data_IF_045876506825
#
_entry.id   IF_045876506825
#
_cell.length_a   1.000
_cell.length_b   1.000
_cell.length_c   1.000
_cell.angle_alpha   90.00
_cell.angle_beta   90.00
_cell.angle_gamma   90.00
#
_symmetry.space_group_name_H-M   'P 1'
#
loop_
_entity.id
_entity.type
_entity.pdbx_description
1 polymer ?
#
# COMPACT_ATOMS: atom_id res chain seq x y z
N UNK A 1 62.10 -28.43 -41.19
CA UNK A 1 60.62 -28.31 -41.30
C UNK A 1 60.11 -27.26 -41.16
N UNK A 2 59.48 -27.06 -42.27
CA UNK A 2 58.28 -25.67 -42.05
C UNK A 2 57.29 -25.77 -41.25
N UNK A 3 56.30 -24.48 -40.70
CA UNK A 3 55.47 -23.80 -39.66
C UNK A 3 54.41 -24.65 -40.09
N UNK A 4 53.40 -24.82 -39.50
CA UNK A 4 52.10 -24.98 -39.59
C UNK A 4 51.29 -24.73 -38.37
N UNK A 5 50.31 -24.28 -37.87
CA UNK A 5 49.65 -23.91 -36.91
C UNK A 5 48.37 -22.74 -37.59
N UNK A 6 47.22 -22.93 -38.48
CA UNK A 6 46.12 -22.73 -38.61
C UNK A 6 46.03 -21.00 -38.25
N UNK A 7 45.63 -20.49 -39.15
CA UNK A 7 44.46 -19.49 -38.55
C UNK A 7 43.50 -19.60 -38.36
N UNK A 8 43.43 -18.75 -36.87
CA UNK A 8 42.26 -18.12 -36.85
C UNK A 8 42.28 -17.03 -35.76
N UNK A 9 41.95 -15.80 -36.66
CA UNK A 9 41.64 -14.53 -36.56
C UNK A 9 40.11 -14.51 -36.17
N UNK A 10 40.28 -14.39 -34.91
CA UNK A 10 38.95 -14.16 -33.70
C UNK A 10 39.47 -12.40 -33.58
N UNK A 11 38.40 -11.30 -34.60
CA UNK A 11 38.19 -9.92 -34.59
C UNK A 11 37.89 -9.92 -33.22
N UNK A 12 38.52 -9.48 -32.74
CA UNK A 12 38.21 -8.63 -31.15
C UNK A 12 37.03 -7.61 -31.43
N UNK A 13 36.15 -7.20 -32.42
CA UNK A 13 35.55 -6.35 -32.54
C UNK A 13 34.27 -5.80 -31.50
N UNK A 14 34.72 -4.80 -30.93
CA UNK A 14 33.67 -3.46 -30.43
C UNK A 14 32.95 -4.36 -29.59
N UNK A 15 32.45 -3.31 -28.25
CA UNK A 15 31.57 -3.34 -27.39
C UNK A 15 32.03 -4.09 -26.11
N UNK A 16 32.89 -3.58 -24.92
CA UNK A 16 32.63 -3.64 -24.10
C UNK A 16 31.57 -2.26 -23.55
N UNK A 17 30.37 -2.93 -23.70
CA UNK A 17 29.06 -2.23 -22.94
C UNK A 17 29.42 -2.28 -21.62
N UNK A 18 29.26 -0.85 -21.18
CA UNK A 18 29.17 -0.88 -19.64
C UNK A 18 28.25 -1.26 -19.34
N UNK A 19 27.84 -2.38 -17.99
CA UNK A 19 26.73 -3.00 -17.78
C UNK A 19 26.74 -1.48 -16.33
N UNK A 20 26.26 -0.84 -17.46
CA UNK A 20 25.80 0.94 -16.36
C UNK A 20 24.15 -0.09 -15.67
N UNK A 21 24.64 -0.65 -14.28
CA UNK A 21 23.77 -0.86 -13.48
C UNK A 21 23.31 -0.42 -13.03
N UNK A 22 21.97 0.49 -14.15
CA UNK A 22 20.93 1.41 -13.12
C UNK A 22 20.47 0.71 -12.44
N UNK A 23 21.02 1.25 -10.99
CA UNK A 23 20.81 1.48 -9.61
C UNK A 23 20.33 2.77 -10.00
N UNK A 24 18.79 2.41 -10.40
CA UNK A 24 17.81 3.05 -9.72
C UNK A 24 17.32 3.19 -8.58
N UNK A 25 18.81 4.08 -7.65
CA UNK A 25 17.98 4.34 -6.28
C UNK A 25 16.76 4.96 -6.87
N UNK A 26 15.82 4.41 -6.45
CA UNK A 26 14.12 5.01 -6.00
C UNK A 26 14.54 5.59 -5.01
N UNK A 27 13.88 6.92 -5.26
CA UNK A 27 14.27 7.65 -4.30
C UNK A 27 12.80 7.77 -2.95
N UNK A 28 13.25 6.64 -2.28
CA UNK A 28 12.08 6.61 -1.17
C UNK A 28 11.83 7.55 -0.56
N UNK A 29 12.78 8.64 -0.02
CA UNK A 29 12.81 10.22 0.69
C UNK A 29 11.66 10.82 -0.58
N UNK A 30 11.55 10.82 -1.76
CA UNK A 30 10.73 11.75 -2.36
C UNK A 30 9.78 11.09 -2.42
N UNK A 31 8.64 10.05 -1.75
CA UNK A 31 7.62 9.60 -2.35
C UNK A 31 6.81 10.10 -1.19
N UNK A 32 8.00 9.81 0.52
CA UNK A 32 7.30 10.12 1.51
C UNK A 32 6.93 11.58 1.71
N UNK A 33 7.57 12.57 1.22
CA UNK A 33 7.72 13.45 1.05
C UNK A 33 6.50 14.49 0.06
N UNK A 34 6.05 13.81 -1.16
CA UNK A 34 5.57 13.66 -1.82
C UNK A 34 3.83 13.32 -1.57
N UNK A 35 3.89 12.30 -0.45
CA UNK A 35 2.57 12.09 -0.04
C UNK A 35 2.43 13.29 1.12
N UNK A 36 3.09 13.76 1.78
CA UNK A 36 3.16 14.67 2.85
C UNK A 36 2.56 15.62 2.29
N UNK A 37 3.00 16.20 1.76
CA UNK A 37 2.33 17.04 0.80
C UNK A 37 1.48 17.45 0.40
N UNK A 38 0.87 15.80 -0.43
CA UNK A 38 -0.62 15.46 -0.87
C UNK A 38 -1.48 15.83 -0.03
N UNK A 39 -0.78 15.14 0.95
CA UNK A 39 -2.07 14.84 2.52
C UNK A 39 -1.94 16.50 3.34
N UNK A 40 -1.18 16.97 2.93
CA UNK A 40 -1.15 18.65 3.53
C UNK A 40 -0.39 18.40 5.15
N UNK A 41 0.23 17.52 5.38
CA UNK A 41 0.61 17.08 6.33
C UNK A 41 2.54 17.29 6.78
N UNK A 42 3.12 17.15 8.00
CA UNK A 42 4.45 17.29 8.22
C UNK A 42 4.67 15.92 8.46
N UNK A 43 5.85 15.33 7.69
CA UNK A 43 6.83 13.95 7.51
C UNK A 43 6.15 13.39 8.47
N UNK A 44 6.43 13.95 10.25
CA UNK A 44 6.46 13.17 11.21
C UNK A 44 4.97 12.77 11.79
N UNK A 45 3.72 13.45 11.29
CA UNK A 45 2.50 13.31 10.95
C UNK A 45 2.18 11.93 10.63
N UNK A 46 2.57 11.53 9.27
CA UNK A 46 2.53 10.27 8.42
C UNK A 46 3.19 9.27 9.22
N UNK A 47 1.73 8.39 9.85
CA UNK A 47 1.93 6.74 9.93
C UNK A 47 3.31 6.21 9.06
N UNK A 48 4.20 5.61 10.18
CA UNK A 48 5.24 4.38 9.35
C UNK A 48 4.73 3.44 8.28
N UNK A 49 3.59 3.29 8.04
CA UNK A 49 3.11 2.21 7.68
C UNK A 49 2.46 2.80 5.93
N UNK A 50 1.95 3.64 6.01
CA UNK A 50 1.75 4.83 4.78
C UNK A 50 3.40 4.72 3.92
N UNK A 51 4.26 5.54 4.95
CA UNK A 51 5.28 5.88 4.31
C UNK A 51 6.00 4.78 3.91
N UNK A 52 6.40 3.43 3.77
CA UNK A 52 6.50 2.29 3.32
C UNK A 52 5.89 2.16 2.44
N UNK A 53 4.73 2.38 1.95
CA UNK A 53 3.60 2.33 0.81
C UNK A 53 3.11 3.64 0.07
N UNK A 54 4.33 5.20 -0.16
CA UNK A 54 3.87 6.09 -0.13
C UNK A 54 3.99 6.10 -1.90
N UNK A 55 5.09 5.84 -2.51
CA UNK A 55 4.76 5.17 -3.71
C UNK A 55 3.47 4.80 -4.30
N UNK A 56 2.99 3.62 -4.19
CA UNK A 56 2.01 3.17 -4.20
C UNK A 56 0.64 3.97 -3.63
N UNK A 57 0.83 4.44 -2.76
CA UNK A 57 -0.25 5.39 -2.31
C UNK A 57 -0.52 6.19 -3.09
N UNK A 58 0.56 7.26 -3.90
CA UNK A 58 0.50 8.00 -4.85
C UNK A 58 0.44 7.72 -6.22
N UNK A 59 0.04 6.63 -6.18
CA UNK A 59 0.04 5.93 -8.02
C UNK A 59 -1.79 5.13 -7.93
N UNK A 60 -2.19 5.26 -6.42
CA UNK A 60 -3.31 5.30 -6.75
C UNK A 60 -4.07 6.33 -6.56
N UNK A 61 -3.59 7.06 -5.84
CA UNK A 61 -4.31 8.54 -6.06
C UNK A 61 -4.27 9.26 -7.37
N UNK A 62 -3.29 9.24 -8.05
CA UNK A 62 -3.20 9.77 -9.49
C UNK A 62 -4.39 9.07 -10.17
N UNK A 63 -4.47 7.68 -10.32
CA UNK A 63 -5.72 7.53 -11.45
C UNK A 63 -7.01 7.42 -10.62
N UNK A 64 -7.32 7.42 -9.59
CA UNK A 64 -8.67 7.34 -8.96
C UNK A 64 -9.48 8.58 -9.24
N UNK A 65 -10.51 8.90 -9.48
CA UNK A 65 -11.45 10.13 -9.53
C UNK A 65 -11.08 11.25 -8.22
N UNK A 66 -11.48 12.55 -8.36
CA UNK A 66 -12.08 12.79 -6.94
C UNK A 66 -12.90 12.69 -5.91
N UNK A 67 -13.38 12.69 -4.67
CA UNK A 67 -13.81 11.87 -3.46
C UNK A 67 -13.70 10.72 -3.54
N UNK A 68 -13.27 9.70 -4.56
CA UNK A 68 -12.75 8.42 -4.23
C UNK A 68 -11.82 8.06 -3.02
N UNK A 69 -12.44 7.48 -1.91
CA UNK A 69 -11.53 6.99 -0.64
C UNK A 69 -10.60 5.76 -0.81
N UNK A 70 -9.35 6.02 -0.70
CA UNK A 70 -9.02 5.16 -0.21
C UNK A 70 -8.36 4.54 1.22
N UNK A 71 -8.55 3.16 1.70
CA UNK A 71 -8.09 2.57 2.96
C UNK A 71 -6.78 1.81 2.62
N UNK A 72 -5.98 2.41 3.95
CA UNK A 72 -4.87 1.33 4.16
C UNK A 72 -4.86 0.96 5.31
N UNK A 73 -4.43 -0.34 5.15
CA UNK A 73 -4.83 -0.99 6.55
C UNK A 73 -3.26 -1.81 6.86
N UNK A 74 -2.75 -1.16 8.15
CA UNK A 74 -1.54 -1.96 8.60
C UNK A 74 -2.13 -3.01 9.69
N UNK A 75 -2.15 -4.11 9.04
CA UNK A 75 -2.09 -5.60 9.56
C UNK A 75 -1.46 -6.32 10.99
N UNK A 76 -1.82 -6.52 11.86
CA UNK A 76 -1.01 -6.83 12.97
C UNK A 76 -0.27 -8.29 12.79
N UNK A 77 1.10 -7.98 12.67
CA UNK A 77 1.93 -9.21 12.30
C UNK A 77 2.43 -9.92 13.80
N UNK A 78 2.75 -10.79 14.33
CA UNK A 78 1.44 -11.72 14.13
C UNK A 78 0.01 -11.45 14.04
N UNK A 79 -0.89 -12.27 12.93
CA UNK A 79 -1.96 -12.23 13.13
C UNK A 79 -2.78 -13.10 14.44
N UNK A 80 -3.78 -12.08 15.16
CA UNK A 80 -4.49 -13.04 16.53
C UNK A 80 -4.90 -14.37 16.58
N UNK A 81 -4.91 -15.19 17.41
CA UNK A 81 -5.27 -16.81 17.25
C UNK A 81 -6.79 -17.08 17.40
N UNK A 82 -7.77 -16.94 16.36
CA UNK A 82 -8.70 -16.93 16.10
C UNK A 82 -9.27 -18.14 15.05
N UNK A 83 -9.80 -18.86 15.44
CA UNK A 83 -10.24 -20.21 14.74
C UNK A 83 -10.85 -19.81 13.57
N UNK A 84 -11.62 -18.64 13.06
CA UNK A 84 -12.97 -18.38 12.26
C UNK A 84 -12.42 -17.29 11.46
N UNK A 85 -11.92 -15.99 12.45
CA UNK A 85 -11.39 -14.80 12.44
C UNK A 85 -10.35 -14.48 11.69
N UNK A 86 -9.98 -14.60 10.33
CA UNK A 86 -8.72 -14.87 9.81
C UNK A 86 -8.23 -13.52 9.22
N UNK A 87 -7.43 -13.24 9.00
CA UNK A 87 -6.99 -11.94 7.49
C UNK A 87 -7.70 -12.49 6.58
N UNK A 88 -7.48 -13.46 6.15
CA UNK A 88 -8.17 -13.58 4.54
C UNK A 88 -9.78 -13.23 4.74
N UNK A 89 -10.13 -13.77 5.75
CA UNK A 89 -11.78 -13.24 5.84
C UNK A 89 -11.90 -11.74 5.61
N UNK A 90 -11.26 -10.90 6.55
CA UNK A 90 -11.83 -9.26 6.32
C UNK A 90 -10.98 -9.12 4.99
N UNK A 91 -10.08 -9.13 4.29
CA UNK A 91 -9.99 -8.83 2.91
C UNK A 91 -10.87 -9.37 2.03
N UNK A 92 -11.28 -10.49 1.75
CA UNK A 92 -12.28 -10.64 1.16
C UNK A 92 -14.06 -10.02 1.20
N UNK A 93 -13.83 -9.81 2.83
CA UNK A 93 -14.84 -8.77 2.99
C UNK A 93 -15.01 -7.56 2.55
N UNK A 94 -13.60 -7.09 2.80
CA UNK A 94 -13.55 -5.60 2.01
C UNK A 94 -13.88 -5.55 0.59
N UNK A 95 -13.64 -6.57 0.07
CA UNK A 95 -13.36 -6.85 -1.42
C UNK A 95 -14.65 -6.90 -1.72
N UNK A 96 -15.78 -7.58 -1.10
CA UNK A 96 -17.09 -8.26 -1.17
C UNK A 96 -18.02 -6.81 -0.93
N UNK A 97 -17.67 -5.93 -0.21
CA UNK A 97 -17.86 -4.86 0.33
C UNK A 97 -17.52 -3.56 -0.57
N UNK A 98 -17.12 -3.85 -1.69
CA UNK A 98 -16.84 -3.25 -2.92
C UNK A 98 -15.56 -2.35 -3.23
N UNK A 99 -14.37 -3.10 -1.88
CA UNK A 99 -13.04 -2.13 -2.04
C UNK A 99 -12.40 -2.83 -3.19
N UNK A 100 -11.46 -2.18 -3.92
CA UNK A 100 -10.64 -2.92 -5.07
C UNK A 100 -8.99 -3.49 -4.40
N UNK A 101 -8.66 -4.39 -4.34
CA UNK A 101 -7.66 -4.57 -3.83
C UNK A 101 -5.83 -3.98 -4.70
N UNK A 102 -5.72 -2.90 -3.93
CA UNK A 102 -4.82 -2.35 -4.80
C UNK A 102 -3.24 -2.97 -4.93
N UNK A 103 -2.80 -3.07 -6.09
CA UNK A 103 -1.54 -3.99 -6.76
C UNK A 103 -1.82 -5.55 -6.12
N UNK A 104 -2.81 -6.00 -5.76
CA UNK A 104 -3.37 -6.98 -4.95
C UNK A 104 -2.41 -7.18 -3.65
N UNK A 105 -2.05 -5.71 -3.20
CA UNK A 105 -1.57 -5.85 -1.14
C UNK A 105 -2.22 -6.38 -0.79
N UNK A 106 -3.46 -6.73 -0.35
CA UNK A 106 -4.36 -7.04 0.67
C UNK A 106 -3.74 -6.21 1.90
N UNK A 107 -3.43 -4.75 1.72
CA UNK A 107 -3.51 -3.67 2.70
C UNK A 107 -3.87 -2.14 1.97
N UNK A 108 -4.14 -2.56 0.57
CA UNK A 108 -4.43 -0.87 0.01
C UNK A 108 -5.49 -1.09 -0.87
N UNK A 109 -6.76 -0.35 -0.56
CA UNK A 109 -7.80 -0.94 -0.95
C UNK A 109 -8.75 0.48 -1.14
N UNK A 110 -9.05 0.85 -2.50
CA UNK A 110 -10.07 2.28 -3.30
C UNK A 110 -11.61 1.66 -3.16
N UNK A 111 -12.21 2.70 -3.24
CA UNK A 111 -13.66 2.75 -3.44
C UNK A 111 -14.13 3.37 -4.32
N UNK A 112 -14.98 3.20 -4.87
CA UNK A 112 -15.43 4.15 -6.02
C UNK A 112 -16.45 5.42 -5.52
N UNK A 113 -16.63 5.43 -4.37
CA UNK A 113 -17.48 6.55 -3.55
C UNK A 113 -17.34 6.21 -1.83
N UNK A 114 -17.32 7.65 -1.29
CA UNK A 114 -17.64 7.65 0.32
C UNK A 114 -18.54 7.14 0.22
N UNK A 115 -19.48 6.78 0.13
CA UNK A 115 -21.05 6.20 0.26
C UNK A 115 -21.22 4.62 0.42
N UNK A 116 -19.86 4.18 -0.93
CA UNK A 116 -19.59 2.35 -0.85
C UNK A 116 -18.98 2.06 0.21
N UNK A 117 -17.80 2.60 0.86
CA UNK A 117 -17.01 3.19 2.13
C UNK A 117 -17.56 2.88 3.12
N UNK A 118 -18.83 3.67 3.16
CA UNK A 118 -19.62 4.25 3.71
C UNK A 118 -20.38 2.76 4.61
N UNK A 119 -20.98 1.97 3.43
CA UNK A 119 -22.00 1.26 3.81
C UNK A 119 -21.07 -0.07 4.10
N UNK A 120 -19.81 -0.53 3.25
CA UNK A 120 -19.12 -1.59 4.03
C UNK A 120 -18.50 -1.40 5.45
N UNK A 121 -17.81 0.29 5.94
CA UNK A 121 -17.58 0.11 7.05
C UNK A 121 -18.73 -0.01 8.26
N UNK A 122 -20.44 0.41 7.58
CA UNK A 122 -21.36 -0.30 8.77
C UNK A 122 -21.72 -1.42 8.71
N UNK A 123 -21.47 -2.16 7.87
CA UNK A 123 -21.54 -3.59 7.42
C UNK A 123 -20.57 -4.86 7.68
N UNK A 124 -19.36 -4.26 8.28
CA UNK A 124 -18.44 -4.91 8.35
C UNK A 124 -19.16 -6.07 9.64
N UNK A 125 -17.90 -7.56 9.81
CA UNK A 125 -18.41 -8.36 11.14
C UNK A 125 -18.23 -8.08 12.18
N UNK A 126 -18.87 -8.21 13.32
CA UNK A 126 -19.01 -7.50 14.19
C UNK A 126 -17.57 -7.88 15.39
N UNK A 127 -17.10 -8.88 14.74
CA UNK A 127 -16.01 -9.30 15.42
C UNK A 127 -14.80 -8.56 14.86
N UNK A 128 -14.80 -7.52 14.13
CA UNK A 128 -13.93 -6.76 13.57
C UNK A 128 -14.09 -5.61 13.90
N UNK A 129 -15.34 -5.25 14.67
CA UNK A 129 -15.47 -4.19 14.51
C UNK A 129 -15.16 -3.51 16.55
N UNK A 130 -14.52 -2.62 16.63
CA UNK A 130 -13.50 -2.64 17.61
C UNK A 130 -13.93 -0.98 17.95
N UNK A 131 -14.64 -0.84 19.49
CA UNK A 131 -14.38 0.46 20.04
C UNK A 131 -13.24 0.89 20.54
N UNK A 132 -12.34 1.88 20.67
CA UNK A 132 -11.45 2.51 20.69
C UNK A 132 -11.43 3.18 22.21
N UNK A 133 -12.20 3.19 22.80
CA UNK A 133 -13.14 3.68 23.78
C UNK A 133 -13.54 3.13 25.04
N UNK A 134 -13.86 2.07 24.60
CA UNK A 134 -13.46 0.92 25.65
C UNK A 134 -12.45 0.00 26.09
N UNK A 135 -12.20 -0.56 27.01
CA UNK A 135 -10.85 -1.42 27.78
C UNK A 135 -11.45 -2.70 27.09
N UNK A 136 -10.86 -3.32 25.84
CA UNK A 136 -11.12 -4.01 25.47
C UNK A 136 -9.84 -4.96 25.47
N UNK A 137 -10.42 -6.87 26.44
CA UNK A 137 -8.63 -7.46 26.71
C UNK A 137 -8.58 -8.36 25.11
N UNK A 138 -9.27 -7.89 23.93
CA UNK A 138 -8.72 -8.64 22.67
C UNK A 138 -7.85 -7.93 22.13
N UNK A 139 -7.01 -8.83 21.44
CA UNK A 139 -5.88 -7.60 20.30
C UNK A 139 -6.66 -7.50 19.09
N UNK A 140 -6.51 -6.06 18.98
CA UNK A 140 -6.70 -5.64 17.26
C UNK A 140 -5.56 -6.24 16.96
N UNK A 141 -6.44 -6.89 15.39
CA UNK A 141 -5.52 -7.37 14.17
C UNK A 141 -4.93 -6.26 13.11
N UNK A 142 -5.96 -5.29 13.15
CA UNK A 142 -5.06 -4.12 12.47
C UNK A 142 -5.98 -2.93 12.30
N UNK A 143 -5.30 -1.98 12.22
CA UNK A 143 -5.20 -0.51 12.20
C UNK A 143 -5.73 0.20 10.66
N UNK A 144 -6.85 0.41 10.66
CA UNK A 144 -7.52 1.53 9.29
C UNK A 144 -7.08 2.79 9.04
N UNK A 145 -6.26 3.42 8.34
CA UNK A 145 -6.42 4.77 7.74
C UNK A 145 -7.03 5.37 6.60
N UNK A 146 -7.70 6.08 6.30
CA UNK A 146 -8.43 6.44 4.98
C UNK A 146 -7.57 7.78 4.86
N UNK A 147 -7.21 8.36 2.98
CA UNK A 147 -7.08 8.98 2.41
C UNK A 147 -8.24 9.29 1.59
N UNK A 148 -8.93 10.30 1.74
CA UNK A 148 -9.78 11.14 0.63
C UNK A 148 -9.46 11.99 -0.29
N UNK A 149 -9.12 11.93 -1.87
CA UNK A 149 -8.84 12.48 -2.61
C UNK A 149 -9.62 13.74 -3.14
N UNK A 150 -9.25 15.25 -2.65
CA UNK A 150 -10.05 16.46 -2.83
C UNK A 150 -9.62 16.91 -4.18
N UNK A 151 -8.55 16.36 -4.64
CA UNK A 151 -8.48 17.06 -5.93
C UNK A 151 -7.37 16.54 -6.29
N UNK A 152 -6.57 16.58 -7.68
CA UNK A 152 -5.14 15.93 -8.08
C UNK A 152 -3.97 15.98 -7.39
N UNK A 153 -4.46 17.53 -6.19
CA UNK A 153 -2.43 17.96 -4.99
C UNK A 153 -2.85 17.61 -3.98
N UNK A 154 -4.25 17.46 -3.68
CA UNK A 154 -4.55 17.89 -2.15
C UNK A 154 -5.31 16.24 -1.65
N UNK A 155 -5.14 15.89 -0.98
CA UNK A 155 -6.14 14.35 -0.41
C UNK A 155 -6.04 14.82 1.38
N UNK A 156 -7.36 14.45 2.31
CA UNK A 156 -7.68 14.67 3.26
C UNK A 156 -7.31 12.90 4.16
N UNK A 157 -6.82 13.27 4.73
CA UNK A 157 -6.02 11.99 5.81
C UNK A 157 -7.05 11.78 7.30
N UNK A 158 -6.99 10.64 7.56
CA UNK A 158 -8.05 10.74 8.26
C UNK A 158 -7.35 9.25 8.99
N UNK A 159 -7.24 9.05 10.44
CA UNK A 159 -6.93 8.04 11.22
C UNK A 159 -7.85 7.88 12.10
N UNK A 160 -8.96 6.77 10.56
CA UNK A 160 -9.53 6.08 10.67
C UNK A 160 -9.48 5.56 12.16
N UNK A 161 -9.94 6.01 13.41
CA UNK A 161 -10.75 4.56 14.75
C UNK A 161 -11.04 3.41 14.52
N UNK A 162 -11.59 2.94 13.04
CA UNK A 162 -11.89 1.42 13.00
C UNK A 162 -10.76 0.70 12.89
N UNK A 163 -10.40 0.44 14.15
CA UNK A 163 -9.42 -0.33 14.50
C UNK A 163 -10.53 -2.04 14.42
N UNK A 164 -9.62 -3.20 13.96
CA UNK A 164 -9.91 -4.62 13.59
C UNK A 164 -10.02 -5.39 14.45
N UNK A 165 -10.59 -5.89 15.84
CA UNK A 165 -11.00 -6.84 16.53
C UNK A 165 -10.38 -8.14 15.87
N UNK A 166 -9.97 -9.22 17.38
CA UNK A 166 -10.42 -10.89 16.96
C UNK A 166 -11.45 -11.09 17.46
#
# INVERSE_FOLDING_TARGET
MDPYIDDLKVELGADNDKLEVNNEEHGVDNDEIKLAKKLQLDLNEIPVCLKQRAARILEVLDRIPDDDPIVVIDWRNPWPRGRSQTKRILIENIINGGGVNEFNSDTIFSFRTCRQLGNWINNRPQWSKHDRSAIDPNPDVGHMYRINKVTDHIAEFEDAAYVFND
#
